data_IF_493484155514
#
_entry.id   IF_493484155514
#
_cell.length_a   1.000
_cell.length_b   1.000
_cell.length_c   1.000
_cell.angle_alpha   90.00
_cell.angle_beta   90.00
_cell.angle_gamma   90.00
#
_symmetry.space_group_name_H-M   'P 1'
#
loop_
_entity.id
_entity.type
_entity.pdbx_description
1 polymer ?
#
# COMPACT_ATOMS: atom_id res chain seq x y z
N UNK A 1 -21.56 -2.02 1.18
CA UNK A 1 -20.82 -2.48 -0.40
C UNK A 1 -20.11 -4.12 0.32
N UNK A 2 -20.65 -5.15 -0.15
CA UNK A 2 -20.43 -6.52 0.59
C UNK A 2 -19.03 -6.94 0.25
N UNK A 3 -18.52 -6.51 -0.46
CA UNK A 3 -17.33 -6.78 -0.68
C UNK A 3 -15.82 -6.16 0.03
N UNK A 4 -16.35 -5.06 0.73
CA UNK A 4 -15.39 -5.03 1.01
C UNK A 4 -15.25 -5.35 2.90
N UNK A 5 -16.20 -5.98 3.06
CA UNK A 5 -16.46 -6.74 4.72
C UNK A 5 -15.49 -7.57 4.22
N UNK A 6 -15.83 -8.72 2.90
CA UNK A 6 -15.22 -9.55 2.88
C UNK A 6 -12.92 -9.49 2.33
N UNK A 7 -13.41 -8.50 1.57
CA UNK A 7 -11.77 -7.89 2.16
C UNK A 7 -11.32 -7.88 3.16
N UNK A 8 -12.13 -7.19 3.75
CA UNK A 8 -11.72 -7.10 5.65
C UNK A 8 -11.29 -8.12 6.01
N UNK A 9 -12.40 -9.03 5.94
CA UNK A 9 -12.30 -10.41 6.79
C UNK A 9 -11.42 -11.22 5.86
N UNK A 10 -10.90 -11.29 4.70
CA UNK A 10 -9.85 -11.43 4.16
C UNK A 10 -8.32 -11.71 4.80
N UNK A 11 -8.21 -9.93 4.87
CA UNK A 11 -7.38 -9.28 5.18
C UNK A 11 -6.40 -9.41 6.60
N UNK A 12 -8.20 -9.16 7.08
CA UNK A 12 -7.39 -10.01 8.94
C UNK A 12 -7.28 -11.26 9.36
N UNK A 13 -7.84 -12.24 8.34
CA UNK A 13 -7.39 -13.63 8.47
C UNK A 13 -6.03 -14.15 7.70
N UNK A 14 -5.74 -13.13 6.67
CA UNK A 14 -4.20 -13.34 6.52
C UNK A 14 -3.46 -12.54 7.45
N UNK A 15 -3.48 -11.15 7.91
CA UNK A 15 -2.88 -11.43 8.84
C UNK A 15 -2.33 -12.31 9.91
N UNK A 16 -3.66 -12.51 10.45
CA UNK A 16 -3.12 -13.55 11.83
C UNK A 16 -2.74 -15.28 11.91
N UNK A 17 -2.73 -15.37 9.90
CA UNK A 17 -1.78 -16.32 9.85
C UNK A 17 -0.61 -15.98 9.22
N UNK A 18 0.03 -14.97 9.06
CA UNK A 18 1.33 -14.51 8.52
C UNK A 18 2.25 -14.38 9.72
N UNK A 19 3.29 -15.07 9.62
CA UNK A 19 4.22 -14.77 11.48
C UNK A 19 5.45 -13.72 10.80
N UNK A 20 5.46 -14.02 9.49
CA UNK A 20 6.42 -13.07 9.08
C UNK A 20 5.94 -11.18 9.56
N UNK A 21 6.91 -10.69 10.26
CA UNK A 21 6.50 -9.14 11.02
C UNK A 21 6.20 -8.53 9.61
N UNK A 22 6.83 -8.78 8.26
CA UNK A 22 7.17 -7.62 6.95
C UNK A 22 5.66 -7.63 6.08
N UNK A 23 5.53 -9.14 6.41
CA UNK A 23 4.21 -9.24 5.42
C UNK A 23 3.35 -9.08 6.37
N UNK A 24 3.29 -9.60 7.48
CA UNK A 24 1.67 -8.86 8.65
C UNK A 24 1.62 -7.16 8.24
N UNK A 25 3.00 -6.39 8.40
CA UNK A 25 2.62 -4.58 8.32
C UNK A 25 2.27 -4.56 6.73
N UNK A 26 3.06 -5.18 5.68
CA UNK A 26 2.16 -4.99 4.52
C UNK A 26 0.84 -5.17 4.33
N UNK A 27 0.21 -6.36 4.48
CA UNK A 27 -1.23 -6.55 4.86
C UNK A 27 -1.45 -5.73 5.95
N UNK A 28 -1.10 -4.90 6.87
CA UNK A 28 -1.79 -4.23 7.53
C UNK A 28 -2.11 -2.59 6.68
N UNK A 29 -1.22 -2.45 5.77
CA UNK A 29 -1.17 -1.00 4.88
C UNK A 29 -2.02 -1.83 3.85
N UNK A 30 -2.24 -2.71 3.72
CA UNK A 30 -3.25 -2.86 2.27
C UNK A 30 -4.68 -2.44 2.89
N UNK A 31 -5.02 -3.07 3.93
CA UNK A 31 -6.12 -2.83 4.65
C UNK A 31 -6.48 -1.22 4.61
N UNK A 32 -5.46 -0.57 5.39
CA UNK A 32 -5.90 1.07 5.63
C UNK A 32 -5.39 1.80 4.43
N UNK A 33 -4.73 1.53 3.14
CA UNK A 33 -4.75 1.52 1.81
C UNK A 33 -5.97 1.91 1.03
N UNK A 34 -6.69 0.56 0.96
CA UNK A 34 -7.81 0.20 0.05
C UNK A 34 -8.63 0.49 0.78
N UNK A 35 -8.90 0.72 2.26
CA UNK A 35 -10.39 1.77 2.54
C UNK A 35 -10.12 3.16 2.32
N UNK A 36 -9.53 3.14 2.40
CA UNK A 36 -9.05 4.84 2.08
C UNK A 36 -9.49 5.35 0.68
N UNK A 37 -9.39 4.37 -0.47
CA UNK A 37 -8.53 4.56 -2.05
C UNK A 37 -10.66 4.36 -1.83
N UNK A 38 -11.40 3.39 -1.40
CA UNK A 38 -12.72 3.20 -1.81
C UNK A 38 -13.27 4.81 -1.24
N UNK A 39 -13.25 5.04 0.05
CA UNK A 39 -13.51 6.31 0.56
C UNK A 39 -13.33 7.23 -0.06
N UNK A 40 -12.00 7.47 -1.03
CA UNK A 40 -11.82 8.31 -1.69
C UNK A 40 -12.87 8.81 -3.02
N UNK A 41 -12.88 7.69 -3.64
CA UNK A 41 -13.64 7.14 -4.75
C UNK A 41 -15.08 8.05 -4.52
N UNK A 42 -15.98 7.10 -3.23
CA UNK A 42 -17.01 7.98 -3.00
C UNK A 42 -17.11 9.44 -2.75
N UNK A 43 -15.86 9.89 -2.24
CA UNK A 43 -15.66 10.99 -2.05
C UNK A 43 -15.92 11.96 -3.15
N UNK A 44 -15.10 11.29 -4.30
CA UNK A 44 -14.76 12.39 -5.69
C UNK A 44 -16.39 12.09 -6.12
N UNK A 45 -17.33 10.78 -6.45
CA UNK A 45 -18.77 11.00 -6.52
C UNK A 45 -19.37 11.41 -5.99
N UNK A 46 -19.66 11.86 -5.02
CA UNK A 46 -20.45 13.08 -4.19
C UNK A 46 -20.03 14.48 -4.15
N UNK A 47 -19.19 14.55 -4.93
CA UNK A 47 -18.43 16.38 -5.19
C UNK A 47 -18.09 16.73 -3.71
N UNK A 48 -17.27 15.72 -3.08
CA UNK A 48 -16.76 16.21 -1.74
C UNK A 48 -15.25 16.13 -1.98
N UNK A 49 -15.15 17.58 -2.59
CA UNK A 49 -13.60 17.27 -3.25
C UNK A 49 -12.43 17.51 -1.99
N UNK A 50 -12.73 18.21 -0.88
CA UNK A 50 -11.64 18.53 0.10
C UNK A 50 -11.44 17.41 0.75
N UNK A 51 -12.63 16.57 1.23
CA UNK A 51 -12.36 15.12 1.66
C UNK A 51 -11.91 13.96 0.95
N UNK A 52 -11.80 13.67 -0.57
CA UNK A 52 -11.52 13.12 -1.85
C UNK A 52 -9.33 13.40 -1.54
N UNK A 53 -9.35 14.60 -1.34
CA UNK A 53 -7.52 14.92 -1.36
C UNK A 53 -7.55 14.74 0.32
N UNK A 54 -7.73 14.86 1.00
CA UNK A 54 -7.65 14.60 2.49
C UNK A 54 -7.14 13.23 2.00
N UNK A 55 -7.90 12.20 1.37
CA UNK A 55 -7.92 10.78 1.78
C UNK A 55 -7.13 10.37 0.95
N UNK A 56 -6.52 11.27 -0.21
CA UNK A 56 -5.32 11.19 -1.44
C UNK A 56 -4.29 10.93 -0.48
N UNK A 57 -4.09 12.31 -0.02
CA UNK A 57 -2.75 12.34 0.82
C UNK A 57 -2.48 11.76 1.73
N UNK A 58 -3.33 11.19 2.73
CA UNK A 58 -3.03 9.99 3.31
C UNK A 58 -3.01 8.59 2.93
N UNK A 59 -3.28 8.09 1.96
CA UNK A 59 -2.79 6.79 1.19
C UNK A 59 -1.49 7.36 0.81
N UNK A 60 -0.92 7.84 0.62
CA UNK A 60 0.25 8.17 0.44
C UNK A 60 1.17 8.39 1.56
N UNK A 61 0.70 9.10 2.58
CA UNK A 61 1.45 9.25 3.58
C UNK A 61 1.69 7.72 4.28
N UNK A 62 0.43 6.92 4.44
CA UNK A 62 0.76 5.35 5.05
C UNK A 62 1.69 4.75 4.31
N UNK A 63 1.69 4.72 3.11
CA UNK A 63 3.01 3.88 2.12
C UNK A 63 3.97 4.52 2.10
N UNK A 64 4.42 5.94 2.96
CA UNK A 64 5.69 6.08 3.06
C UNK A 64 6.18 5.96 4.42
N UNK A 65 5.19 6.13 5.35
CA UNK A 65 5.39 5.36 6.56
C UNK A 65 6.01 3.87 6.76
N UNK A 66 4.90 3.04 5.92
CA UNK A 66 5.29 1.66 5.50
C UNK A 66 7.06 1.35 5.52
N UNK A 67 7.28 2.22 4.21
CA UNK A 67 8.54 1.96 3.50
C UNK A 67 9.82 2.56 4.65
N UNK A 68 9.42 3.67 5.47
CA UNK A 68 10.65 3.80 6.35
C UNK A 68 10.66 3.00 7.42
N UNK A 69 9.48 2.54 8.13
CA UNK A 69 9.47 1.63 9.41
C UNK A 69 9.46 0.05 8.95
N UNK A 70 9.76 -0.28 7.43
CA UNK A 70 10.21 -1.79 7.32
C UNK A 70 11.37 -1.53 6.65
N UNK A 71 11.68 -0.48 5.36
CA UNK A 71 12.42 -0.68 4.72
C UNK A 71 13.75 0.34 5.01
N UNK A 72 14.12 0.72 6.30
CA UNK A 72 15.00 2.21 6.69
C UNK A 72 16.03 1.35 6.52
N UNK A 73 17.33 1.62 5.64
CA UNK A 73 18.22 1.26 5.15
C UNK A 73 18.37 0.10 4.64
N UNK A 74 17.13 -0.65 3.96
CA UNK A 74 17.14 -1.20 3.03
C UNK A 74 16.88 -0.99 1.29
N UNK A 75 17.73 -1.25 0.27
CA UNK A 75 17.03 -1.27 -1.10
C UNK A 75 16.84 -2.98 -1.07
N UNK A 76 15.42 -3.21 -2.13
CA UNK A 76 15.08 -4.04 -2.95
C UNK A 76 14.48 -5.31 -1.65
N UNK A 77 14.18 -4.72 -1.05
CA UNK A 77 13.29 -6.00 -0.23
C UNK A 77 11.48 -5.81 -0.10
N UNK A 78 11.07 -5.13 -0.98
CA UNK A 78 9.18 -5.23 -1.56
C UNK A 78 9.43 -6.09 -2.80
N UNK A 79 8.64 -7.54 -2.78
CA UNK A 79 8.68 -7.95 -3.58
C UNK A 79 7.78 -6.78 -4.94
N UNK A 80 8.18 -7.40 -6.32
CA UNK A 80 7.78 -7.00 -7.46
C UNK A 80 6.38 -6.79 -7.30
N UNK A 81 5.56 -7.76 -7.03
CA UNK A 81 4.11 -8.12 -6.70
C UNK A 81 3.45 -6.80 -6.02
N UNK A 82 4.08 -6.52 -5.01
CA UNK A 82 3.79 -5.93 -3.97
C UNK A 82 3.84 -4.45 -4.17
N UNK A 83 5.16 -4.09 -5.13
CA UNK A 83 5.21 -2.66 -5.50
C UNK A 83 4.27 -2.43 -6.55
N UNK A 84 4.29 -3.46 -7.49
CA UNK A 84 3.28 -3.27 -8.61
C UNK A 84 1.51 -2.86 -8.12
N UNK A 85 1.28 -3.68 -7.08
CA UNK A 85 -0.20 -3.20 -6.12
C UNK A 85 -0.24 -1.90 -5.65
N UNK A 86 1.02 -1.80 -4.83
CA UNK A 86 1.03 -0.04 -4.30
C UNK A 86 1.23 1.08 -5.36
N UNK A 87 1.35 0.71 -6.59
CA UNK A 87 1.50 2.13 -7.52
C UNK A 87 -0.35 2.04 -8.28
N UNK A 88 -1.10 1.26 -8.08
CA UNK A 88 -2.13 1.22 -8.36
C UNK A 88 -2.94 2.28 -7.51
N UNK A 89 -2.66 2.48 -6.21
CA UNK A 89 -3.07 3.22 -5.04
C UNK A 89 -1.87 4.49 -4.83
N UNK A 90 -1.11 4.67 -5.14
CA UNK A 90 -0.30 6.05 -5.38
C UNK A 90 -0.73 6.65 -6.26
N UNK A 91 -0.43 7.95 -5.26
CA UNK A 91 -1.12 9.26 -6.07
C UNK A 91 -0.03 10.39 -6.29
N UNK A 92 0.94 10.26 -6.08
CA UNK A 92 2.56 10.89 -6.00
C UNK A 92 3.60 10.38 -6.41
N UNK A 93 4.11 11.06 -7.22
CA UNK A 93 5.53 10.62 -8.14
C UNK A 93 6.45 9.78 -7.11
N UNK A 94 6.50 10.82 -5.94
CA UNK A 94 7.51 10.83 -5.46
C UNK A 94 7.49 9.38 -4.30
N UNK A 95 6.15 9.17 -4.31
CA UNK A 95 5.96 7.85 -4.10
C UNK A 95 6.29 6.59 -4.55
N UNK A 96 5.84 6.87 -5.81
CA UNK A 96 6.04 5.83 -6.78
C UNK A 96 7.89 5.92 -6.93
N UNK A 97 8.68 6.48 -6.70
CA UNK A 97 10.12 6.75 -6.43
C UNK A 97 10.50 5.76 -5.33
N UNK A 98 9.78 6.07 -4.28
CA UNK A 98 9.90 5.17 -3.18
C UNK A 98 10.22 4.01 -3.14
N UNK A 99 9.08 3.73 -4.26
CA UNK A 99 8.31 2.15 -4.33
C UNK A 99 9.58 1.27 -5.14
N UNK A 100 10.05 2.13 -6.18
CA UNK A 100 10.84 2.00 -7.09
C UNK A 100 11.97 1.57 -6.22
N UNK A 101 12.81 1.79 -5.30
CA UNK A 101 13.66 2.00 -4.83
C UNK A 101 13.57 0.77 -3.72
N UNK A 102 12.49 0.56 -3.39
CA UNK A 102 12.17 -0.50 -2.37
C UNK A 102 11.78 -1.55 -2.85
N UNK A 103 11.59 -1.96 -4.44
CA UNK A 103 11.64 -2.76 -5.56
C UNK A 103 12.55 -4.04 -5.42
N UNK A 104 12.55 -5.01 -5.12
CA UNK A 104 13.35 -6.05 -5.27
C UNK A 104 14.02 -6.61 -6.89
N UNK A 105 14.98 -6.19 -7.11
CA UNK A 105 15.22 -6.25 -8.51
C UNK A 105 15.40 -7.48 -9.11
N UNK A 106 15.79 -8.68 -7.60
CA UNK A 106 16.19 -10.02 -8.51
C UNK A 106 17.92 -10.10 -8.22
N UNK A 107 18.28 -11.10 -8.30
CA UNK A 107 19.76 -11.44 -8.93
C UNK A 107 20.24 -10.97 -9.88
N UNK A 108 21.02 -10.10 -9.91
CA UNK A 108 21.47 -9.06 -11.40
C UNK A 108 21.87 -10.53 -11.75
N UNK A 109 21.06 -10.60 -13.55
CA UNK A 109 22.05 -11.31 -14.08
C UNK A 109 23.62 -11.38 -14.44
N UNK A 110 24.59 -12.27 -13.58
CA UNK A 110 25.83 -12.40 -14.00
C UNK A 110 25.89 -12.93 -15.19
N UNK A 111 26.19 -11.45 -16.48
CA UNK A 111 26.95 -11.42 -18.00
C UNK A 111 28.49 -11.88 -17.56
#
# INVERSE_FOLDING_TARGET
>A
MPWIDNFINLSIKLKNQCDDPREKAYHCLMKEVFNAKVFHEASIQAGHIFKAEYLRNKIDDHIVDFIIQIGEGKKGWLSRRSVATLHKVTFTEKVVDLLNNAENKGPEARG
#
